data_IF_137017392499
#
_entry.id   IF_137017392499
#
_cell.length_a   1.000
_cell.length_b   1.000
_cell.length_c   1.000
_cell.angle_alpha   90.00
_cell.angle_beta   90.00
_cell.angle_gamma   90.00
#
_symmetry.space_group_name_H-M   'P 1'
#
loop_
_entity.id
_entity.type
_entity.pdbx_description
1 polymer ?
#
# COMPACT_ATOMS: atom_id res chain seq x y z
N UNK A 1 -0.06 -41.81 -2.45
CA UNK A 1 -0.60 -40.49 -1.96
C UNK A 1 -1.81 -40.43 -2.78
N UNK A 2 -2.89 -40.71 -2.58
CA UNK A 2 -4.03 -40.08 -3.13
C UNK A 2 -4.55 -38.73 -2.66
N UNK A 3 -4.03 -37.63 -3.63
CA UNK A 3 -4.62 -36.21 -2.88
C UNK A 3 -5.46 -36.44 -3.90
N UNK A 4 -6.35 -35.49 -3.01
CA UNK A 4 -7.71 -35.50 -3.95
C UNK A 4 -7.56 -34.21 -4.80
N UNK A 5 -7.78 -34.28 -6.01
CA UNK A 5 -8.03 -33.24 -7.57
C UNK A 5 -8.65 -32.66 -7.37
N UNK A 6 -10.30 -32.91 -6.42
CA UNK A 6 -10.94 -31.72 -6.36
C UNK A 6 -10.73 -30.73 -5.16
N UNK A 7 -9.87 -31.52 -4.01
CA UNK A 7 -9.50 -30.19 -3.17
C UNK A 7 -8.46 -29.63 -3.61
N UNK A 8 -7.82 -29.79 -4.55
CA UNK A 8 -6.34 -29.47 -5.04
C UNK A 8 -7.02 -28.14 -6.43
N UNK A 9 -8.49 -28.43 -7.08
CA UNK A 9 -8.66 -27.52 -8.30
C UNK A 9 -9.51 -26.17 -7.30
N UNK A 10 -10.16 -26.45 -6.16
CA UNK A 10 -11.40 -24.94 -5.49
C UNK A 10 -9.74 -24.41 -4.72
N UNK A 11 -9.00 -25.13 -3.82
CA UNK A 11 -8.38 -24.70 -3.76
C UNK A 11 -7.14 -23.36 -4.61
N UNK A 12 -6.83 -23.98 -5.78
CA UNK A 12 -6.37 -22.99 -6.81
C UNK A 12 -7.46 -22.02 -7.28
N UNK A 13 -8.79 -22.20 -7.55
CA UNK A 13 -9.23 -21.59 -7.80
C UNK A 13 -9.65 -20.62 -6.80
N UNK A 14 -9.75 -20.73 -5.63
CA UNK A 14 -9.98 -19.88 -4.56
C UNK A 14 -8.55 -18.62 -3.99
N UNK A 15 -7.86 -19.19 -4.49
CA UNK A 15 -6.31 -18.45 -4.81
C UNK A 15 -5.91 -17.49 -5.88
N UNK A 16 -6.79 -18.02 -7.11
CA UNK A 16 -6.96 -17.72 -8.23
C UNK A 16 -7.66 -15.92 -8.34
N UNK A 17 -9.25 -16.31 -7.65
CA UNK A 17 -10.14 -15.26 -7.63
C UNK A 17 -9.93 -14.26 -6.41
N UNK A 18 -8.89 -15.10 -5.25
CA UNK A 18 -8.82 -14.06 -4.46
C UNK A 18 -7.68 -13.33 -4.60
N UNK A 19 -6.53 -13.54 -5.54
CA UNK A 19 -5.75 -12.92 -6.33
C UNK A 19 -6.23 -11.87 -7.19
N UNK A 20 -6.99 -12.20 -8.00
CA UNK A 20 -7.77 -11.48 -9.06
C UNK A 20 -8.26 -10.13 -7.76
N UNK A 21 -9.23 -10.83 -7.09
CA UNK A 21 -9.82 -9.71 -6.25
C UNK A 21 -8.65 -8.23 -5.76
N UNK A 22 -7.53 -8.90 -5.40
CA UNK A 22 -6.51 -7.96 -4.79
C UNK A 22 -5.99 -7.27 -5.76
N UNK A 23 -6.12 -7.16 -6.81
CA UNK A 23 -6.17 -6.92 -8.03
C UNK A 23 -7.07 -5.43 -8.46
N UNK A 24 -7.84 -5.68 -7.93
CA UNK A 24 -9.08 -4.34 -7.80
C UNK A 24 -8.65 -3.04 -6.52
N UNK A 25 -9.00 -1.77 -7.37
CA UNK A 25 -8.86 -0.68 -6.46
C UNK A 25 -9.90 -0.58 -5.22
N UNK A 26 -10.46 -0.87 -4.90
CA UNK A 26 -11.53 -0.99 -3.39
C UNK A 26 -10.98 -1.71 -2.76
N UNK A 27 -10.48 -0.93 -1.95
CA UNK A 27 -9.81 -1.79 -0.42
C UNK A 27 -10.33 -2.87 0.15
N UNK A 28 -11.79 -3.39 0.24
CA UNK A 28 -12.94 -3.65 0.92
C UNK A 28 -12.47 -4.92 -0.40
N UNK A 29 -12.76 -5.04 -1.38
CA UNK A 29 -12.36 -6.12 -2.04
C UNK A 29 -11.24 -6.67 -2.08
N UNK A 30 -10.01 -5.59 -2.00
CA UNK A 30 -8.45 -6.35 -1.56
C UNK A 30 -8.82 -6.99 -0.50
N UNK A 31 -9.58 -6.91 0.74
CA UNK A 31 -9.39 -7.75 1.88
C UNK A 31 -10.32 -8.86 2.00
N UNK A 32 -11.30 -8.51 0.66
CA UNK A 32 -11.90 -10.27 0.91
C UNK A 32 -10.99 -10.85 0.02
N UNK A 33 -10.58 -10.63 -1.34
CA UNK A 33 -9.34 -11.27 -1.87
C UNK A 33 -8.47 -12.08 -1.06
N UNK A 34 -7.65 -11.21 0.30
CA UNK A 34 -6.71 -12.08 1.05
C UNK A 34 -7.15 -13.00 1.82
N UNK A 35 -8.93 -12.32 2.38
CA UNK A 35 -9.60 -13.89 2.90
C UNK A 35 -10.02 -14.83 2.38
N UNK A 36 -10.13 -14.39 0.78
CA UNK A 36 -10.72 -15.92 -0.08
C UNK A 36 -9.03 -17.09 -0.15
N UNK A 37 -8.06 -16.08 -0.67
CA UNK A 37 -7.07 -16.51 -0.82
C UNK A 37 -6.57 -17.42 0.32
N UNK A 38 -6.31 -16.62 1.61
CA UNK A 38 -6.26 -17.31 3.17
C UNK A 38 -6.83 -18.66 2.69
N UNK A 39 -8.19 -18.88 2.54
CA UNK A 39 -9.08 -19.82 2.92
C UNK A 39 -7.95 -21.05 1.65
N UNK A 40 -8.30 -20.64 0.39
CA UNK A 40 -7.48 -21.04 -0.57
C UNK A 40 -5.89 -21.61 -0.09
N UNK A 41 -5.15 -21.10 0.61
CA UNK A 41 -3.59 -21.69 1.52
C UNK A 41 -3.87 -22.69 2.47
N UNK A 42 -4.98 -22.14 3.24
CA UNK A 42 -5.53 -23.22 3.99
C UNK A 42 -5.51 -24.69 3.72
N UNK A 43 -6.33 -24.58 2.61
CA UNK A 43 -7.06 -25.95 1.87
C UNK A 43 -5.59 -26.91 1.28
N UNK A 44 -4.87 -26.41 0.90
CA UNK A 44 -3.68 -26.14 0.65
C UNK A 44 -2.77 -26.91 1.96
N UNK A 45 -2.39 -26.61 2.78
CA UNK A 45 -2.00 -26.77 3.57
C UNK A 45 -2.78 -28.50 4.71
N UNK A 46 -4.17 -28.51 4.26
CA UNK A 46 -4.98 -29.58 4.65
C UNK A 46 -4.52 -30.62 3.72
N UNK A 47 -4.37 -30.16 2.30
CA UNK A 47 -4.05 -31.12 0.95
C UNK A 47 -2.80 -31.92 1.77
N UNK A 48 -2.18 -31.50 2.09
CA UNK A 48 -0.58 -31.97 2.48
C UNK A 48 -0.46 -33.05 3.44
N UNK A 49 -1.73 -33.18 4.32
CA UNK A 49 -1.74 -33.84 5.13
C UNK A 49 -2.44 -35.57 4.41
N UNK A 50 -2.42 -35.50 3.22
CA UNK A 50 -2.76 -36.73 2.55
C UNK A 50 -4.15 -37.53 2.66
N UNK A 51 -4.07 -38.80 3.14
CA UNK A 51 -5.65 -39.75 3.12
C UNK A 51 -6.02 -39.47 3.98
N UNK A 52 -7.52 -39.23 4.37
CA UNK A 52 -8.35 -38.95 5.43
C UNK A 52 -8.23 -40.88 6.47
N UNK A 53 -7.71 -40.28 7.22
CA UNK A 53 -7.46 -41.12 8.28
C UNK A 53 -8.33 -40.83 9.27
N UNK A 54 -8.52 -41.79 10.56
CA UNK A 54 -9.46 -41.17 11.78
C UNK A 54 -8.98 -39.77 12.42
N UNK A 55 -10.03 -39.25 13.21
CA UNK A 55 -9.34 -38.28 13.84
C UNK A 55 -8.46 -38.20 14.75
N UNK A 56 -7.78 -37.67 15.07
CA UNK A 56 -6.52 -37.86 16.12
C UNK A 56 -7.04 -37.61 17.68
N UNK A 57 -7.74 -38.29 18.26
CA UNK A 57 -8.51 -38.44 18.89
C UNK A 57 -7.33 -39.36 19.70
N UNK A 58 -6.93 -39.53 20.92
CA UNK A 58 -6.10 -40.72 21.49
C UNK A 58 -6.74 -41.86 22.27
N UNK A 59 -8.27 -41.69 21.72
CA UNK A 59 -8.93 -43.12 22.12
C UNK A 59 -9.06 -44.13 21.31
N UNK A 60 -7.92 -44.94 21.35
CA UNK A 60 -8.55 -46.44 20.72
C UNK A 60 -8.32 -46.94 19.85
N UNK A 61 -7.24 -45.73 19.01
CA UNK A 61 -7.20 -46.15 17.65
C UNK A 61 -5.55 -46.53 17.32
N UNK A 62 -5.35 -47.24 16.48
CA UNK A 62 -3.89 -47.31 16.20
C UNK A 62 -3.48 -46.08 15.28
N UNK A 63 -2.18 -45.74 15.75
CA UNK A 63 -1.57 -44.46 15.13
C UNK A 63 -0.91 -44.12 13.71
N UNK A 64 -1.16 -45.83 13.42
CA UNK A 64 -1.10 -45.40 11.85
C UNK A 64 -2.26 -45.78 10.88
N UNK A 65 -3.56 -45.35 11.40
CA UNK A 65 -4.45 -45.31 11.28
C UNK A 65 -5.45 -43.36 11.75
N UNK A 66 -4.54 -42.72 12.43
CA UNK A 66 -4.42 -41.32 12.69
C UNK A 66 -4.02 -40.49 11.44
N UNK A 67 -4.50 -39.30 11.22
CA UNK A 67 -4.50 -38.38 10.46
C UNK A 67 -3.27 -37.06 10.68
N UNK A 68 -2.34 -37.06 10.12
CA UNK A 68 -1.15 -35.97 10.54
C UNK A 68 -1.74 -34.91 11.51
N UNK A 69 -1.75 -34.63 12.20
CA UNK A 69 -2.33 -33.51 12.90
C UNK A 69 -1.13 -32.28 12.82
N UNK A 70 -0.31 -32.12 11.90
CA UNK A 70 0.98 -31.16 12.27
C UNK A 70 -0.15 -30.00 10.85
N UNK A 71 -0.64 -30.59 10.06
CA UNK A 71 -1.15 -29.51 9.16
C UNK A 71 -2.43 -28.48 9.46
N UNK A 72 -3.40 -29.48 10.54
CA UNK A 72 -4.54 -28.89 11.07
C UNK A 72 -3.75 -28.28 11.96
N UNK A 73 -2.92 -28.43 12.58
CA UNK A 73 -2.53 -27.45 14.07
C UNK A 73 -1.82 -26.14 13.43
N UNK A 74 -1.18 -26.19 12.23
CA UNK A 74 -1.01 -25.15 11.32
C UNK A 74 -2.05 -23.72 10.52
N UNK A 75 -2.83 -24.54 10.49
CA UNK A 75 -3.97 -24.73 9.47
C UNK A 75 -5.18 -23.83 10.82
N UNK A 76 -5.17 -24.00 11.96
CA UNK A 76 -6.11 -23.17 12.73
C UNK A 76 -5.36 -21.95 13.17
N UNK A 77 -3.94 -22.26 13.54
CA UNK A 77 -3.22 -21.05 13.02
C UNK A 77 -3.64 -19.77 12.36
N UNK A 78 -3.38 -20.18 11.23
CA UNK A 78 -3.48 -19.29 10.11
C UNK A 78 -4.73 -18.82 10.06
N UNK A 79 -6.23 -19.68 10.70
CA UNK A 79 -7.11 -19.13 10.59
C UNK A 79 -7.49 -17.82 11.36
N UNK A 80 -6.67 -18.28 12.61
CA UNK A 80 -6.88 -16.88 13.66
C UNK A 80 -5.79 -16.06 13.64
N UNK A 81 -5.22 -16.18 13.22
CA UNK A 81 -4.03 -14.86 12.23
C UNK A 81 -5.03 -14.14 10.93
N UNK A 82 -5.38 -14.79 10.50
CA UNK A 82 -6.29 -14.02 9.00
C UNK A 82 -7.59 -13.26 9.83
N UNK A 83 -8.55 -14.06 10.50
CA UNK A 83 -9.22 -13.58 11.44
C UNK A 83 -8.86 -11.91 11.99
N UNK A 84 -8.02 -12.76 12.65
CA UNK A 84 -7.44 -11.07 13.19
C UNK A 84 -6.77 -10.17 12.85
N UNK A 85 -5.91 -10.36 11.73
CA UNK A 85 -5.68 -9.53 10.87
C UNK A 85 -6.97 -8.67 9.98
N UNK A 86 -7.86 -9.39 9.60
CA UNK A 86 -8.87 -8.77 8.46
C UNK A 86 -10.05 -7.91 9.77
N UNK A 87 -10.17 -8.22 11.10
CA UNK A 87 -11.19 -7.85 12.21
C UNK A 87 -10.12 -6.35 11.93
N UNK A 88 -8.83 -6.19 12.46
CA UNK A 88 -8.25 -4.88 12.49
C UNK A 88 -8.22 -4.36 11.04
N UNK A 89 -7.69 -4.79 10.04
CA UNK A 89 -7.53 -4.27 8.59
C UNK A 89 -9.31 -3.73 8.20
N UNK A 90 -9.79 -4.49 8.37
CA UNK A 90 -11.55 -3.94 8.18
C UNK A 90 -11.78 -2.65 9.35
N UNK A 91 -11.63 -2.98 10.37
CA UNK A 91 -11.86 -1.67 11.34
C UNK A 91 -10.80 -0.22 10.98
N UNK A 92 -10.09 -0.41 10.63
CA UNK A 92 -8.68 0.88 10.03
C UNK A 92 -9.46 0.88 8.01
N UNK A 93 -10.11 -0.18 7.62
CA UNK A 93 -10.91 0.54 6.33
C UNK A 93 -12.13 1.40 6.71
N UNK A 94 -12.87 0.75 7.92
CA UNK A 94 -14.30 1.46 8.04
C UNK A 94 -13.78 3.10 8.61
N UNK A 95 -12.90 2.76 9.34
CA UNK A 95 -12.33 4.28 10.15
C UNK A 95 -11.68 5.48 8.56
N UNK A 96 -11.20 4.83 7.94
CA UNK A 96 -10.53 5.33 6.98
C UNK A 96 -11.79 6.24 5.42
N UNK A 97 -12.68 5.26 5.62
CA UNK A 97 -14.05 5.34 4.90
C UNK A 97 -14.67 6.78 5.39
N UNK A 98 -14.40 6.59 7.03
CA UNK A 98 -15.68 7.83 7.71
C UNK A 98 -14.55 8.87 7.30
N UNK A 99 -13.52 8.84 7.39
CA UNK A 99 -12.25 10.34 7.01
C UNK A 99 -12.46 10.68 5.70
N UNK A 100 -11.98 9.79 4.78
CA UNK A 100 -12.31 10.01 3.51
C UNK A 100 -13.61 10.32 2.78
N UNK A 101 -14.24 9.71 3.23
CA UNK A 101 -15.66 9.14 1.96
C UNK A 101 -15.25 8.17 1.07
N UNK A 102 -14.66 7.63 0.64
CA UNK A 102 -14.31 6.92 -0.34
C UNK A 102 -13.81 5.78 -0.26
N UNK A 103 -14.43 4.49 -0.66
CA UNK A 103 -13.13 3.20 -0.36
C UNK A 103 -12.25 2.52 -1.33
N UNK A 104 -11.80 3.67 -1.83
CA UNK A 104 -11.07 3.81 -3.62
C UNK A 104 -9.34 4.05 -2.75
N UNK A 105 -8.20 2.50 -2.98
CA UNK A 105 -7.10 3.15 -2.86
C UNK A 105 -6.37 3.78 -4.06
N UNK A 106 -5.83 5.21 -3.67
CA UNK A 106 -5.31 6.20 -4.60
C UNK A 106 -3.98 5.77 -4.81
N UNK A 107 -3.49 6.39 -5.72
CA UNK A 107 -2.41 6.52 -6.82
C UNK A 107 -1.26 7.71 -6.00
N UNK A 108 -0.41 7.04 -5.58
CA UNK A 108 0.44 8.01 -5.24
C UNK A 108 0.98 9.48 -5.95
N UNK A 109 0.60 10.57 -5.34
CA UNK A 109 1.09 11.35 -5.59
C UNK A 109 2.76 11.56 -6.06
N UNK A 110 3.78 11.11 -5.00
CA UNK A 110 5.16 11.30 -5.40
C UNK A 110 5.22 10.51 -6.71
N UNK A 111 4.76 9.09 -6.40
CA UNK A 111 4.99 8.33 -8.02
C UNK A 111 4.99 8.59 -9.36
N UNK A 112 3.65 9.67 -9.15
CA UNK A 112 3.14 10.16 -10.50
C UNK A 112 4.26 11.97 -10.99
N UNK A 113 4.87 11.63 -9.44
CA UNK A 113 6.02 13.00 -9.62
C UNK A 113 7.28 12.79 -10.32
N UNK A 114 7.80 11.47 -9.64
CA UNK A 114 9.13 10.66 -10.38
C UNK A 114 9.16 10.07 -11.52
N UNK A 115 8.08 9.51 -12.32
CA UNK A 115 7.13 9.80 -13.42
C UNK A 115 7.66 11.04 -14.01
N UNK A 116 6.99 11.80 -13.96
CA UNK A 116 7.19 12.73 -14.97
C UNK A 116 8.32 14.10 -14.90
N UNK A 117 8.96 13.64 -13.70
CA UNK A 117 10.61 13.90 -13.32
C UNK A 117 11.51 13.12 -14.52
N UNK A 118 11.07 11.88 -14.96
CA UNK A 118 12.17 11.03 -15.21
C UNK A 118 11.59 11.25 -16.80
N UNK A 119 10.76 11.83 -17.33
CA UNK A 119 10.04 11.64 -18.92
C UNK A 119 10.79 13.60 -19.06
N UNK A 120 10.28 14.65 -18.24
CA UNK A 120 11.47 15.65 -18.63
C UNK A 120 13.14 15.85 -18.09
N UNK A 121 13.37 15.26 -17.57
CA UNK A 121 14.66 15.05 -17.62
C UNK A 121 15.47 14.18 -19.17
N UNK A 122 14.41 13.35 -19.45
CA UNK A 122 14.94 12.49 -20.60
C UNK A 122 14.65 13.78 -21.76
N UNK A 123 13.82 13.97 -22.18
CA UNK A 123 13.27 14.93 -22.73
C UNK A 123 14.61 16.36 -23.24
N UNK A 124 15.21 16.73 -21.78
CA UNK A 124 16.09 17.91 -21.50
C UNK A 124 17.12 17.23 -22.03
N UNK A 125 17.88 16.07 -21.86
CA UNK A 125 18.73 15.28 -22.19
C UNK A 125 18.93 14.96 -23.59
N UNK A 126 17.85 14.56 -23.99
CA UNK A 126 17.45 14.46 -25.69
C UNK A 126 17.88 16.28 -26.43
N UNK A 127 17.41 17.05 -26.29
CA UNK A 127 17.19 18.13 -26.38
C UNK A 127 18.75 18.79 -26.63
N UNK A 128 19.48 18.40 -25.40
CA UNK A 128 20.82 18.59 -25.22
C UNK A 128 21.71 18.06 -25.87
N UNK A 129 21.62 16.81 -26.32
CA UNK A 129 22.68 16.26 -26.84
C UNK A 129 22.26 16.69 -28.70
N UNK A 130 20.54 16.66 -28.78
CA UNK A 130 20.50 17.01 -30.34
C UNK A 130 20.94 18.31 -30.89
N UNK A 131 21.02 19.40 -29.68
CA UNK A 131 22.82 20.82 -29.78
C UNK A 131 23.50 20.73 -29.59
N UNK A 132 24.10 19.62 -29.50
CA UNK A 132 25.70 19.27 -29.52
C UNK A 132 26.21 18.81 -30.20
N UNK A 133 25.05 17.89 -31.25
CA UNK A 133 25.52 17.36 -32.40
C UNK A 133 25.57 17.88 -33.55
N UNK A 134 24.74 18.95 -33.71
CA UNK A 134 24.96 20.39 -34.86
C UNK A 134 26.00 21.21 -34.51
N UNK A 135 26.87 20.60 -36.30
CA UNK A 135 28.00 21.40 -36.07
C UNK A 135 28.15 22.80 -36.48
N UNK A 136 27.08 23.33 -37.06
CA UNK A 136 26.67 24.93 -37.47
C UNK A 136 25.79 25.37 -36.64
N UNK A 137 26.44 26.10 -35.44
CA UNK A 137 25.65 26.61 -34.50
C UNK A 137 25.54 28.06 -34.20
N UNK A 138 24.00 27.67 -35.09
CA UNK A 138 23.69 29.18 -35.51
C UNK A 138 23.03 30.32 -33.90
N UNK A 139 23.21 31.26 -34.29
CA UNK A 139 22.16 32.02 -33.06
C UNK A 139 20.40 31.64 -32.78
N UNK A 140 20.13 31.81 -34.33
CA UNK A 140 18.69 31.00 -34.10
C UNK A 140 18.80 29.52 -33.36
N UNK A 141 19.49 28.93 -33.71
CA UNK A 141 19.52 27.41 -32.85
C UNK A 141 20.01 27.95 -31.37
N UNK A 142 20.63 28.59 -31.02
CA UNK A 142 20.39 28.44 -29.22
C UNK A 142 19.35 29.40 -29.07
N UNK A 143 18.38 29.96 -29.88
CA UNK A 143 17.74 30.66 -29.18
C UNK A 143 16.44 29.53 -29.00
N UNK A 144 16.33 28.78 -29.75
CA UNK A 144 15.58 27.64 -29.98
C UNK A 144 15.80 26.73 -28.66
N UNK A 145 17.05 26.23 -28.60
CA UNK A 145 17.08 25.30 -27.96
C UNK A 145 17.11 25.87 -26.22
N UNK A 146 17.04 27.36 -26.19
CA UNK A 146 16.93 28.37 -24.58
C UNK A 146 15.30 28.12 -24.29
N UNK A 147 14.83 28.53 -25.80
CA UNK A 147 13.18 28.38 -25.18
C UNK A 147 12.65 26.92 -25.02
N UNK A 148 13.31 25.97 -25.25
CA UNK A 148 12.84 24.93 -25.25
C UNK A 148 12.93 24.02 -24.26
N UNK A 149 14.45 24.68 -23.62
CA UNK A 149 14.58 24.29 -22.38
C UNK A 149 13.67 25.39 -21.23
N UNK A 150 13.52 26.57 -21.54
CA UNK A 150 12.73 27.25 -20.77
C UNK A 150 11.13 26.21 -20.33
N UNK A 151 10.62 25.51 -21.97
CA UNK A 151 9.66 24.89 -21.68
C UNK A 151 9.57 23.74 -20.91
N UNK A 152 10.28 22.84 -21.01
CA UNK A 152 10.43 22.24 -19.83
C UNK A 152 11.18 22.35 -18.61
N UNK A 153 11.45 23.08 -18.22
CA UNK A 153 11.30 23.50 -17.07
C UNK A 153 9.85 24.36 -16.52
N UNK A 154 9.13 25.01 -17.77
CA UNK A 154 7.80 25.41 -17.02
C UNK A 154 7.06 24.44 -16.69
N UNK A 155 6.93 23.12 -17.40
CA UNK A 155 6.21 22.16 -17.36
C UNK A 155 6.34 21.80 -15.66
N UNK A 156 7.67 21.55 -15.23
CA UNK A 156 7.37 21.30 -13.49
C UNK A 156 7.39 22.08 -12.43
N UNK A 157 7.25 23.45 -13.14
CA UNK A 157 6.58 24.42 -12.07
C UNK A 157 5.34 24.69 -12.06
N UNK A 158 4.82 24.48 -13.31
CA UNK A 158 3.00 24.47 -13.71
C UNK A 158 2.31 22.93 -12.84
N UNK A 159 2.95 21.79 -13.05
CA UNK A 159 2.87 20.59 -12.47
C UNK A 159 2.98 20.88 -10.69
N UNK A 160 4.13 21.57 -10.12
CA UNK A 160 4.11 21.63 -8.89
C UNK A 160 3.07 22.96 -8.24
N UNK A 161 2.37 23.39 -9.07
CA UNK A 161 1.37 24.67 -8.60
C UNK A 161 0.23 24.16 -8.62
N UNK A 162 -0.15 23.00 -9.34
CA UNK A 162 -1.35 22.44 -9.51
C UNK A 162 -1.26 21.37 -8.56
N UNK A 163 -0.31 20.73 -8.04
CA UNK A 163 -0.28 19.66 -7.16
C UNK A 163 -0.09 20.68 -5.13
N UNK A 164 0.12 21.56 -5.40
CA UNK A 164 0.45 22.46 -3.94
C UNK A 164 -1.00 22.66 -3.49
N UNK A 165 -1.79 23.00 -4.89
CA UNK A 165 -3.31 22.78 -4.32
C UNK A 165 -4.30 21.87 -3.68
N UNK A 166 -3.18 20.47 -4.32
CA UNK A 166 -3.78 18.86 -3.90
C UNK A 166 -3.50 18.42 -2.62
N UNK A 167 -2.28 19.50 -2.09
CA UNK A 167 -1.56 18.99 -0.94
C UNK A 167 -2.39 19.77 0.43
N UNK A 168 -3.54 20.91 0.17
CA UNK A 168 -4.49 21.12 1.06
C UNK A 168 -5.52 19.71 1.16
N UNK A 169 -5.55 18.97 0.40
CA UNK A 169 -7.17 18.18 0.58
C UNK A 169 -6.40 16.95 0.96
N UNK A 170 -5.28 16.47 0.90
CA UNK A 170 -4.98 15.54 1.68
C UNK A 170 -3.57 15.57 2.89
N UNK A 171 -3.26 16.46 2.53
CA UNK A 171 -1.60 16.44 3.01
C UNK A 171 -1.17 17.09 4.35
N UNK A 172 -2.80 17.71 5.18
CA UNK A 172 -2.98 17.97 6.46
C UNK A 172 -4.08 16.43 7.57
N UNK A 173 -4.22 15.88 6.79
CA UNK A 173 -4.65 14.56 7.98
C UNK A 173 -3.88 13.86 8.45
N UNK A 174 -2.14 13.66 8.18
CA UNK A 174 -1.88 13.63 9.75
C UNK A 174 -1.49 14.84 10.73
N UNK A 175 -1.56 15.83 9.91
CA UNK A 175 -0.88 16.78 11.25
C UNK A 175 -2.25 17.26 11.68
N UNK A 176 -3.43 17.22 11.47
CA UNK A 176 -5.10 17.61 12.14
C UNK A 176 -5.18 16.30 12.65
N UNK A 177 -4.57 14.73 12.77
CA UNK A 177 -4.74 13.49 13.60
C UNK A 177 -3.48 13.54 14.80
N UNK A 178 -2.47 13.78 14.71
CA UNK A 178 -1.99 14.08 15.46
C UNK A 178 -1.51 15.14 16.22
N UNK A 179 -1.74 16.31 15.66
CA UNK A 179 -1.45 17.32 16.45
C UNK A 179 0.01 18.12 16.12
N UNK A 180 0.25 19.33 16.43
CA UNK A 180 1.26 20.12 16.04
C UNK A 180 2.45 19.15 16.32
N UNK A 181 3.59 19.78 15.49
CA UNK A 181 5.10 19.42 15.78
C UNK A 181 5.81 19.61 17.19
N UNK A 182 6.55 18.32 17.82
CA UNK A 182 7.01 18.59 19.30
C UNK A 182 7.47 19.70 19.65
N UNK A 183 7.80 20.55 18.75
CA UNK A 183 8.62 21.92 19.15
C UNK A 183 7.25 23.15 19.46
N UNK A 184 6.32 22.83 19.36
CA UNK A 184 5.05 23.54 19.72
C UNK A 184 4.73 23.31 21.17
N UNK A 185 5.00 22.23 22.24
CA UNK A 185 5.17 22.21 23.49
C UNK A 185 5.91 22.84 24.33
N UNK A 186 7.33 22.86 23.51
CA UNK A 186 8.48 23.71 24.94
C UNK A 186 8.09 24.99 24.80
N UNK A 187 7.90 25.71 23.77
CA UNK A 187 7.44 27.42 24.01
C UNK A 187 6.24 27.79 24.59
N UNK A 188 4.87 26.49 25.21
CA UNK A 188 3.64 26.87 26.32
C UNK A 188 4.45 26.62 27.52
N UNK A 189 5.72 25.77 27.80
CA UNK A 189 5.70 25.26 29.23
C UNK A 189 6.50 27.08 29.76
N UNK A 190 7.29 27.67 29.05
CA UNK A 190 8.05 28.66 29.82
C UNK A 190 7.35 30.24 29.84
N UNK A 191 6.29 30.50 29.82
CA UNK A 191 5.51 31.69 29.92
C UNK A 191 4.94 31.73 31.46
N UNK A 192 4.83 30.58 32.17
CA UNK A 192 3.86 30.66 33.34
C UNK A 192 5.04 31.30 34.38
N UNK A 193 5.65 32.27 34.49
CA UNK A 193 6.02 32.64 35.47
C UNK A 193 5.59 33.73 36.36
N UNK A 194 4.74 33.63 37.38
CA UNK A 194 3.81 34.14 38.17
C UNK A 194 4.85 35.43 38.86
N UNK A 195 4.10 36.54 38.17
CA UNK A 195 4.47 37.89 38.20
C UNK A 195 4.11 38.37 39.30
N UNK A 196 4.51 38.89 40.58
CA UNK A 196 5.14 40.13 40.87
C UNK A 196 3.37 40.70 41.33
N UNK A 197 2.63 40.55 42.44
CA UNK A 197 1.69 41.54 43.03
C UNK A 197 2.24 42.78 43.73
N UNK A 198 1.63 44.23 42.92
CA UNK A 198 2.47 45.36 43.82
C UNK A 198 1.45 45.38 45.16
N UNK A 199 2.03 46.06 46.37
CA UNK A 199 1.05 46.20 47.59
C UNK A 199 0.94 47.37 47.58
N UNK A 200 -0.48 47.76 48.52
CA UNK A 200 -1.03 48.93 48.97
C UNK A 200 -0.30 49.42 50.21
#
# INVERSE_FOLDING_TARGET
MTVSASLLATAAVLCAVGGALMLTRPLTRILLGAVIAGNGINLLVLSATGTAGREPLLYGVALSKVTDPLPQAIALTAIVITLATTAFLLAMAYRSHQLTGTDEVHDDLEDRRIVLRAEVLGERDELRERYRSESDRTDEERRRYRAERRRLRARLRADRALQARGRDASGDLWHDVLGADPEHYAAAADDESPGEDPAP
#
